data_IF_130989928411
#
_entry.id   IF_130989928411
#
_cell.length_a   1.000
_cell.length_b   1.000
_cell.length_c   1.000
_cell.angle_alpha   90.00
_cell.angle_beta   90.00
_cell.angle_gamma   90.00
#
_symmetry.space_group_name_H-M   'P 1'
#
loop_
_entity.id
_entity.type
_entity.pdbx_description
1 polymer ?
#
# COMPACT_ATOMS: atom_id res chain seq x y z
N UNK A 1 -32.80 -15.32 -24.00
CA UNK A 1 -31.27 -15.24 -24.00
C UNK A 1 -31.46 -16.69 -22.60
N UNK A 2 -30.91 -17.72 -23.31
CA UNK A 2 -30.61 -18.87 -22.04
C UNK A 2 -29.68 -18.45 -20.89
N UNK A 3 -30.45 -18.47 -19.94
CA UNK A 3 -29.31 -18.18 -18.68
C UNK A 3 -28.39 -19.29 -18.25
N UNK A 4 -29.04 -20.80 -18.60
CA UNK A 4 -28.33 -21.53 -18.24
C UNK A 4 -26.94 -21.92 -18.97
N UNK A 5 -26.54 -21.19 -20.38
CA UNK A 5 -25.31 -21.11 -20.63
C UNK A 5 -24.67 -20.06 -20.58
N UNK A 6 -24.85 -18.53 -19.66
CA UNK A 6 -24.50 -17.91 -18.61
C UNK A 6 -23.53 -18.88 -17.22
N UNK A 7 -24.37 -19.14 -16.77
CA UNK A 7 -23.51 -20.27 -15.76
C UNK A 7 -22.90 -21.18 -15.85
N UNK A 8 -23.02 -22.23 -17.19
CA UNK A 8 -21.43 -22.53 -17.39
C UNK A 8 -20.33 -21.94 -18.04
N UNK A 9 -20.71 -21.23 -18.61
CA UNK A 9 -19.33 -19.98 -18.95
C UNK A 9 -18.73 -19.74 -17.71
N UNK A 10 -19.58 -18.82 -16.63
CA UNK A 10 -19.27 -18.40 -15.39
C UNK A 10 -18.04 -19.85 -14.31
N UNK A 11 -18.82 -20.94 -14.69
CA UNK A 11 -18.14 -22.23 -13.57
C UNK A 11 -16.64 -22.87 -14.82
N UNK A 12 -16.88 -22.21 -16.22
CA UNK A 12 -15.64 -22.36 -16.76
C UNK A 12 -14.43 -21.56 -16.61
N UNK A 13 -14.76 -20.28 -16.28
CA UNK A 13 -13.81 -19.19 -16.08
C UNK A 13 -13.39 -18.86 -14.63
N UNK A 14 -14.32 -19.57 -13.56
CA UNK A 14 -13.77 -19.06 -12.32
C UNK A 14 -14.72 -20.53 -11.24
N UNK A 15 -14.22 -21.15 -10.90
CA UNK A 15 -14.47 -22.44 -10.22
C UNK A 15 -14.67 -22.28 -8.72
N UNK A 16 -14.62 -20.96 -8.49
CA UNK A 16 -14.41 -20.57 -6.82
C UNK A 16 -15.79 -19.57 -6.64
N UNK A 17 -15.97 -18.77 -8.31
CA UNK A 17 -17.22 -18.28 -8.14
C UNK A 17 -18.65 -18.19 -7.00
N UNK A 18 -19.14 -19.40 -6.70
CA UNK A 18 -19.82 -19.50 -5.25
C UNK A 18 -19.44 -19.45 -4.00
N UNK A 19 -18.01 -19.79 -4.16
CA UNK A 19 -17.43 -19.05 -2.54
C UNK A 19 -17.41 -17.62 -2.50
N UNK A 20 -17.43 -16.92 -3.51
CA UNK A 20 -17.33 -15.61 -3.94
C UNK A 20 -19.03 -14.98 -3.46
N UNK A 21 -20.35 -15.57 -4.06
CA UNK A 21 -21.11 -14.94 -3.49
C UNK A 21 -21.63 -15.32 -2.20
N UNK A 22 -20.88 -16.64 -1.65
CA UNK A 22 -21.45 -16.64 -0.24
C UNK A 22 -21.20 -15.78 1.01
N UNK A 23 -22.53 -15.29 1.45
CA UNK A 23 -22.53 -13.65 1.75
C UNK A 23 -21.39 -13.54 3.40
N UNK A 24 -21.00 -12.72 3.69
CA UNK A 24 -20.44 -13.05 5.07
C UNK A 24 -21.54 -13.53 6.35
N UNK A 25 -22.68 -13.30 5.77
CA UNK A 25 -23.61 -14.47 6.97
C UNK A 25 -23.25 -15.83 6.96
N UNK A 26 -23.18 -16.44 5.73
CA UNK A 26 -22.86 -17.80 5.55
C UNK A 26 -21.61 -17.99 5.86
N UNK A 27 -20.48 -17.14 5.58
CA UNK A 27 -18.57 -16.98 6.10
C UNK A 27 -18.74 -17.83 8.04
N UNK A 28 -20.13 -16.72 8.88
CA UNK A 28 -20.15 -16.60 10.04
C UNK A 28 -20.88 -17.79 10.49
N UNK A 29 -21.81 -18.47 9.94
CA UNK A 29 -22.35 -19.52 9.73
C UNK A 29 -21.53 -21.28 10.06
N UNK A 30 -20.44 -20.86 8.69
CA UNK A 30 -19.38 -22.25 8.80
C UNK A 30 -18.75 -21.81 10.49
N UNK A 31 -18.13 -20.64 10.49
CA UNK A 31 -17.33 -20.45 11.99
C UNK A 31 -18.47 -21.42 13.04
N UNK A 32 -19.55 -20.35 13.06
CA UNK A 32 -20.15 -21.48 13.98
C UNK A 32 -20.05 -22.93 13.91
N UNK A 33 -20.15 -23.46 12.52
CA UNK A 33 -20.17 -25.09 12.57
C UNK A 33 -18.59 -25.81 13.13
N UNK A 34 -17.50 -25.02 12.73
CA UNK A 34 -16.35 -25.42 13.24
C UNK A 34 -16.17 -25.18 14.59
N UNK A 35 -16.81 -24.67 15.70
CA UNK A 35 -17.23 -23.99 16.87
C UNK A 35 -17.72 -25.57 17.46
N UNK A 36 -18.54 -26.57 16.78
CA UNK A 36 -19.31 -28.08 17.31
C UNK A 36 -18.32 -28.91 17.33
N UNK A 37 -17.80 -29.45 16.49
CA UNK A 37 -16.74 -30.69 16.22
C UNK A 37 -15.39 -30.47 16.16
N UNK A 38 -14.62 -29.44 16.38
CA UNK A 38 -12.89 -29.91 16.38
C UNK A 38 -12.07 -29.35 17.49
N UNK A 39 -11.14 -30.13 18.01
CA UNK A 39 -10.06 -30.10 18.70
C UNK A 39 -9.51 -28.67 19.19
N UNK A 40 -9.28 -28.71 20.17
CA UNK A 40 -8.25 -27.50 20.26
C UNK A 40 -6.57 -27.53 19.18
N UNK A 41 -6.52 -28.66 18.65
CA UNK A 41 -5.43 -29.03 18.17
C UNK A 41 -5.02 -28.85 17.13
N UNK A 42 -5.89 -28.34 16.60
CA UNK A 42 -5.57 -28.09 14.67
C UNK A 42 -5.68 -26.84 14.16
N UNK A 43 -6.46 -25.76 15.29
CA UNK A 43 -6.38 -24.25 15.19
C UNK A 43 -5.41 -23.53 14.47
N UNK A 44 -4.14 -24.18 14.88
CA UNK A 44 -2.96 -22.95 13.73
C UNK A 44 -2.84 -23.24 12.24
N UNK A 45 -3.14 -25.00 11.99
CA UNK A 45 -3.18 -25.22 10.66
C UNK A 45 -4.06 -24.53 9.65
N UNK A 46 -5.49 -24.91 10.16
CA UNK A 46 -6.50 -24.25 9.70
C UNK A 46 -6.53 -22.75 9.77
N UNK A 47 -6.31 -22.08 10.30
CA UNK A 47 -5.99 -20.46 10.68
C UNK A 47 -4.88 -19.83 9.62
N UNK A 48 -3.68 -20.39 9.32
CA UNK A 48 -2.92 -20.27 8.75
C UNK A 48 -3.04 -20.35 7.21
N UNK A 49 -4.70 -21.28 6.74
CA UNK A 49 -5.01 -21.16 5.50
C UNK A 49 -5.98 -20.16 5.02
N UNK A 50 -6.83 -19.66 5.93
CA UNK A 50 -8.04 -18.40 5.90
C UNK A 50 -7.11 -17.34 5.72
N UNK A 51 -5.89 -17.45 6.22
CA UNK A 51 -5.37 -15.94 6.54
C UNK A 51 -4.70 -15.71 5.08
N UNK A 52 -4.60 -16.45 4.07
CA UNK A 52 -3.53 -16.67 3.33
C UNK A 52 -3.93 -15.55 1.51
N UNK A 53 -4.95 -14.94 1.53
CA UNK A 53 -6.07 -14.10 0.84
C UNK A 53 -6.31 -12.86 1.34
N UNK A 54 -5.81 -12.19 1.65
CA UNK A 54 -6.00 -10.47 1.43
C UNK A 54 -5.73 -10.55 -0.02
N UNK A 55 -6.72 -10.41 -0.50
CA UNK A 55 -6.41 -9.77 -1.59
C UNK A 55 -7.15 -8.52 -1.78
N UNK A 56 -5.53 -7.68 -2.09
CA UNK A 56 -5.47 -6.48 -2.07
C UNK A 56 -5.91 -6.13 -3.54
N UNK A 57 -5.96 -4.51 -4.11
CA UNK A 57 -5.70 -4.05 -4.87
C UNK A 57 -4.92 -4.46 -5.87
N UNK A 58 -4.83 -4.72 -7.16
CA UNK A 58 -3.86 -5.63 -7.84
C UNK A 58 -2.82 -4.49 -8.01
N UNK A 59 -1.37 -5.50 -7.60
CA UNK A 59 -0.09 -4.75 -7.36
C UNK A 59 0.25 -3.71 -8.43
N UNK A 60 -0.06 -3.63 -9.50
CA UNK A 60 -0.11 -2.39 -10.46
C UNK A 60 -0.35 -1.25 -10.05
N UNK A 61 -1.74 -1.11 -8.97
CA UNK A 61 -1.76 -0.44 -8.55
C UNK A 61 -1.23 0.34 -6.97
N UNK A 62 -0.62 -0.59 -6.64
CA UNK A 62 0.19 -0.56 -5.25
C UNK A 62 1.62 0.15 -5.84
N UNK A 63 2.16 -0.26 -6.46
CA UNK A 63 3.40 0.25 -7.26
C UNK A 63 3.52 1.77 -8.14
N UNK A 64 2.27 1.60 -8.50
CA UNK A 64 2.29 3.26 -8.78
C UNK A 64 1.64 4.40 -7.92
N UNK A 65 0.78 4.01 -6.47
CA UNK A 65 0.70 4.54 -5.63
C UNK A 65 1.87 5.08 -5.00
N UNK A 66 3.02 3.82 -4.70
CA UNK A 66 4.25 4.06 -3.98
C UNK A 66 5.18 4.95 -4.93
N UNK A 67 5.17 5.22 -6.36
CA UNK A 67 6.10 5.26 -7.14
C UNK A 67 5.09 7.28 -6.97
N UNK A 68 3.90 7.41 -7.08
CA UNK A 68 3.80 8.70 -6.83
C UNK A 68 3.39 8.88 -5.67
N UNK A 69 3.46 8.41 -4.05
CA UNK A 69 3.91 8.96 -3.43
C UNK A 69 5.99 9.40 -3.11
N UNK A 70 7.29 8.76 -4.08
CA UNK A 70 7.81 8.91 -4.50
C UNK A 70 8.27 10.22 -5.29
N UNK A 71 7.34 10.72 -5.96
CA UNK A 71 7.07 11.96 -6.49
C UNK A 71 7.47 12.66 -5.51
N UNK A 72 6.43 12.99 -4.77
CA UNK A 72 5.89 13.85 -3.63
C UNK A 72 6.75 13.84 -2.43
N UNK A 73 7.95 13.09 -2.02
CA UNK A 73 8.88 12.74 -0.76
C UNK A 73 9.88 13.53 -2.03
N UNK A 74 10.66 13.47 -3.13
CA UNK A 74 11.29 14.16 -3.74
C UNK A 74 11.01 15.30 -3.70
N UNK A 75 10.17 16.05 -4.08
CA UNK A 75 9.15 17.47 -4.13
C UNK A 75 9.75 17.94 -2.89
N UNK A 76 9.19 17.34 -1.73
CA UNK A 76 9.52 18.01 -0.40
C UNK A 76 10.85 17.90 -0.06
N UNK A 77 11.47 16.85 -0.30
CA UNK A 77 12.77 16.74 -0.01
C UNK A 77 13.94 17.87 -0.20
N UNK A 78 13.30 18.21 -2.12
CA UNK A 78 13.98 19.36 -2.34
C UNK A 78 13.89 20.99 -1.78
N UNK A 79 12.00 20.61 -1.57
CA UNK A 79 11.75 22.00 -1.26
C UNK A 79 12.49 22.42 0.53
N UNK A 80 12.43 21.23 1.51
CA UNK A 80 13.28 21.47 2.42
C UNK A 80 14.52 21.74 2.53
N UNK A 81 14.89 20.94 1.46
CA UNK A 81 16.89 21.06 1.50
C UNK A 81 17.23 22.04 1.02
N UNK A 82 16.40 22.78 0.07
CA UNK A 82 16.31 24.73 -0.79
C UNK A 82 15.99 25.54 0.89
N UNK A 83 14.87 25.48 1.41
CA UNK A 83 14.24 25.95 2.48
C UNK A 83 15.16 26.35 3.36
N UNK A 84 16.01 25.26 4.09
CA UNK A 84 17.18 24.99 5.11
C UNK A 84 18.55 25.65 4.48
N UNK A 85 18.84 26.12 3.42
CA UNK A 85 19.91 26.22 2.86
C UNK A 85 19.99 27.54 2.75
N UNK A 86 18.44 28.66 2.52
CA UNK A 86 18.37 29.76 1.66
C UNK A 86 18.83 30.99 2.74
N UNK A 87 19.67 31.60 2.31
CA UNK A 87 20.04 32.47 3.22
C UNK A 87 18.92 33.79 3.71
N UNK A 88 18.69 34.25 5.10
CA UNK A 88 17.63 34.60 5.68
C UNK A 88 15.98 34.23 5.65
N UNK A 89 15.58 33.36 5.08
CA UNK A 89 14.56 32.52 5.20
C UNK A 89 14.02 31.89 6.61
N UNK A 90 15.08 31.61 7.20
CA UNK A 90 14.69 31.05 8.48
C UNK A 90 15.79 31.88 9.80
N UNK A 91 14.52 32.39 10.05
CA UNK A 91 15.55 33.68 10.92
C UNK A 91 16.66 32.59 12.15
N UNK A 92 17.73 32.70 12.47
CA UNK A 92 19.06 32.32 13.25
C UNK A 92 18.88 31.93 14.50
N UNK A 93 19.14 30.97 15.25
CA UNK A 93 19.02 30.77 17.15
C UNK A 93 17.44 30.47 16.95
N UNK A 94 16.44 30.32 16.12
CA UNK A 94 15.25 29.86 16.49
C UNK A 94 14.91 28.20 16.91
N UNK A 95 13.92 28.10 17.37
CA UNK A 95 13.64 26.53 17.06
C UNK A 95 12.76 26.35 15.78
N UNK A 96 12.80 26.91 15.19
CA UNK A 96 12.38 26.85 13.88
C UNK A 96 13.70 25.98 12.81
N UNK A 97 15.11 26.28 13.23
CA UNK A 97 16.11 25.97 12.40
C UNK A 97 15.89 24.42 12.43
N UNK A 98 15.98 23.91 13.68
CA UNK A 98 16.13 22.64 14.39
C UNK A 98 14.75 21.91 13.46
N UNK A 99 13.84 22.15 13.76
CA UNK A 99 12.30 21.73 12.92
C UNK A 99 12.43 21.43 11.56
N UNK A 100 12.97 22.38 11.09
CA UNK A 100 13.24 22.31 9.81
C UNK A 100 14.32 21.31 8.79
N UNK A 101 15.19 21.56 9.48
CA UNK A 101 16.11 20.87 9.43
C UNK A 101 16.00 19.42 9.85
N UNK A 102 15.03 18.86 10.68
CA UNK A 102 14.52 17.21 11.08
C UNK A 102 13.67 16.93 10.13
N UNK A 103 12.52 17.91 9.43
CA UNK A 103 11.66 17.35 8.75
C UNK A 103 12.21 17.00 7.11
N UNK A 104 13.08 18.06 6.93
CA UNK A 104 13.93 17.84 5.79
C UNK A 104 15.09 16.53 5.92
N UNK A 105 15.47 16.52 6.94
CA UNK A 105 16.05 14.87 6.93
C UNK A 105 15.07 13.38 6.99
N UNK A 106 13.86 13.93 7.27
CA UNK A 106 13.12 12.55 7.58
C UNK A 106 12.50 13.02 5.91
N UNK A 107 12.20 13.75 5.08
CA UNK A 107 11.81 13.61 3.96
C UNK A 107 13.08 12.62 2.95
N UNK A 108 14.40 13.15 3.19
CA UNK A 108 15.06 12.14 2.63
C UNK A 108 15.50 10.71 3.16
N UNK A 109 15.13 10.46 4.39
CA UNK A 109 14.71 9.06 4.88
C UNK A 109 13.72 8.51 3.94
N UNK A 110 12.49 8.86 3.92
CA UNK A 110 11.44 8.92 3.51
C UNK A 110 11.62 8.43 1.87
N UNK A 111 12.21 9.40 1.30
CA UNK A 111 12.90 8.82 -0.43
C UNK A 111 13.68 7.74 -0.60
N UNK A 112 14.65 7.36 0.74
CA UNK A 112 15.05 6.34 0.39
C UNK A 112 14.75 4.61 1.30
N UNK A 113 13.39 5.10 1.51
CA UNK A 113 12.83 4.19 2.15
C UNK A 113 11.81 3.75 1.19
N UNK A 114 10.88 4.30 0.57
CA UNK A 114 10.07 4.55 -0.51
C UNK A 114 10.84 3.81 -2.19
N UNK A 115 12.29 4.19 -2.18
CA UNK A 115 13.40 3.24 -2.78
C UNK A 115 13.13 2.09 -2.80
N UNK A 116 13.43 1.51 -1.81
CA UNK A 116 13.44 0.42 -1.37
C UNK A 116 12.53 -0.63 -1.19
N UNK A 117 11.50 0.19 -0.86
CA UNK A 117 10.12 -0.61 -0.63
C UNK A 117 9.43 -1.15 -2.27
N UNK A 118 9.67 -0.16 -3.23
CA UNK A 118 9.24 -0.22 -4.58
C UNK A 118 10.25 -1.67 -5.12
N UNK A 119 11.55 -1.47 -4.73
CA UNK A 119 12.49 -2.28 -5.00
C UNK A 119 12.32 -3.81 -4.52
N UNK A 120 12.08 -3.79 -3.31
CA UNK A 120 11.45 -4.90 -2.64
C UNK A 120 9.92 -5.71 -3.24
N UNK A 121 9.16 -4.78 -3.32
CA UNK A 121 7.72 -5.10 -4.05
C UNK A 121 8.19 -5.30 -5.45
N UNK A 122 9.15 -5.55 -6.40
CA UNK A 122 9.74 -6.08 -7.61
C UNK A 122 9.16 -4.81 -9.05
N UNK A 123 9.04 -3.67 -8.41
CA UNK A 123 8.93 -2.52 -8.71
C UNK A 123 10.30 -1.93 -9.13
N UNK A 124 10.12 -0.83 -10.32
CA UNK A 124 11.55 0.08 -10.53
C UNK A 124 10.86 1.85 -9.61
N UNK A 125 11.75 2.02 -9.06
CA UNK A 125 11.33 3.48 -8.40
C UNK A 125 11.99 4.36 -9.67
N UNK A 126 10.81 5.58 -9.59
CA UNK A 126 10.91 6.81 -10.57
C UNK A 126 11.99 7.11 -10.37
N UNK A 127 12.52 8.05 -11.39
CA UNK A 127 14.23 8.84 -11.48
C UNK A 127 13.70 10.17 -10.41
N UNK A 128 14.52 10.90 -10.11
CA UNK A 128 13.54 11.90 -9.46
C UNK A 128 13.50 13.07 -10.54
N UNK A 129 12.17 13.64 -10.54
CA UNK A 129 11.85 15.05 -11.45
C UNK A 129 12.98 16.22 -11.13
N UNK A 130 12.36 17.09 -12.38
CA UNK A 130 12.72 18.39 -12.13
C UNK A 130 11.57 19.28 -11.47
N UNK A 131 11.95 19.80 -10.59
CA UNK A 131 10.99 20.87 -9.89
C UNK A 131 11.15 22.21 -9.92
N UNK A 132 10.28 23.04 -10.29
CA UNK A 132 10.04 24.58 -10.14
C UNK A 132 9.60 25.22 -9.08
N UNK A 133 10.67 26.19 -8.32
CA UNK A 133 10.41 26.75 -7.37
C UNK A 133 9.75 28.26 -7.28
N UNK A 134 10.24 29.02 -8.67
CA UNK A 134 10.17 30.24 -9.06
C UNK A 134 8.38 30.81 -8.93
N UNK A 135 7.69 29.47 -9.02
CA UNK A 135 6.03 30.08 -8.95
C UNK A 135 6.05 30.59 -9.93
N UNK A 136 6.28 30.82 -11.61
CA UNK A 136 5.92 30.81 -12.38
C UNK A 136 6.41 32.09 -12.93
#
# INVERSE_FOLDING_TARGET
MNLQNIFNDIEHVDPEVYDRLDTRRNAMKRFSFIGKTLALAAIPAALGTMLKKAYGQSTGSILDVLNFALKLEYLEAEFYTRGVAAPGLIPPGTPAVGALTTIRDHENAHVAFLKTAITAAGGTPIARPGFDFTAG
#
